data_IF_281043264374
#
_entry.id   IF_281043264374
#
_cell.length_a   1.000
_cell.length_b   1.000
_cell.length_c   1.000
_cell.angle_alpha   90.00
_cell.angle_beta   90.00
_cell.angle_gamma   90.00
#
_symmetry.space_group_name_H-M   'P 1'
#
loop_
_entity.id
_entity.type
_entity.pdbx_description
1 polymer ?
#
# COMPACT_ATOMS: atom_id res chain seq x y z
N UNK A 1 -8.95 5.30 -7.49
CA UNK A 1 -7.78 3.90 -6.62
C UNK A 1 -6.71 4.65 -6.29
N UNK A 2 -6.24 4.21 -5.01
CA UNK A 2 -5.07 4.46 -4.81
C UNK A 2 -3.48 4.25 -5.86
N UNK A 3 -3.19 5.59 -5.74
CA UNK A 3 -1.89 5.79 -6.62
C UNK A 3 -0.74 5.53 -5.70
N UNK A 4 0.99 5.01 -6.13
CA UNK A 4 1.97 5.45 -5.70
C UNK A 4 3.05 5.76 -6.63
N UNK A 5 3.89 6.26 -5.62
CA UNK A 5 5.41 6.90 -6.08
C UNK A 5 6.27 5.97 -6.33
N UNK A 6 6.67 6.97 -6.97
CA UNK A 6 7.84 5.90 -7.73
C UNK A 6 8.52 5.37 -6.39
N UNK A 7 9.19 6.07 -5.53
CA UNK A 7 9.63 5.40 -4.51
C UNK A 7 8.73 4.17 -3.57
N UNK A 8 7.58 4.44 -3.53
CA UNK A 8 6.84 3.23 -3.32
C UNK A 8 6.43 2.18 -3.98
N UNK A 9 6.46 2.13 -5.30
CA UNK A 9 6.52 1.13 -5.93
C UNK A 9 8.12 0.42 -6.06
N UNK A 10 8.83 0.86 -6.13
CA UNK A 10 10.42 0.22 -5.79
C UNK A 10 10.41 0.13 -4.49
N UNK A 11 10.06 0.13 -3.23
CA UNK A 11 10.16 -0.11 -2.49
C UNK A 11 9.02 -1.81 -1.81
N UNK A 12 7.89 -1.63 -2.49
CA UNK A 12 7.05 -2.07 -2.47
C UNK A 12 7.40 -3.73 -3.32
N UNK A 13 8.06 -3.46 -4.38
CA UNK A 13 8.68 -4.64 -5.16
C UNK A 13 9.90 -5.29 -4.53
N UNK A 14 10.42 -4.23 -3.75
CA UNK A 14 11.41 -4.50 -3.29
C UNK A 14 11.23 -6.26 -1.94
N UNK A 15 9.92 -5.63 -1.20
CA UNK A 15 9.48 -6.14 -0.21
C UNK A 15 8.86 -7.19 -0.37
N UNK A 16 8.04 -7.40 -1.32
CA UNK A 16 7.79 -8.52 -1.86
C UNK A 16 8.75 -9.57 -2.44
N UNK A 17 9.94 -9.16 -3.03
CA UNK A 17 10.46 -10.17 -3.54
C UNK A 17 11.37 -10.83 -2.58
N UNK A 18 11.52 -9.90 -1.75
CA UNK A 18 12.54 -10.39 -0.46
C UNK A 18 11.55 -11.09 0.72
N UNK A 19 10.41 -11.65 0.49
CA UNK A 19 9.26 -12.38 1.21
C UNK A 19 9.76 -13.31 0.53
N UNK A 20 9.88 -13.20 -0.59
CA UNK A 20 9.96 -15.05 -1.48
C UNK A 20 8.56 -15.63 -0.97
N UNK A 21 7.16 -15.02 -1.38
CA UNK A 21 6.02 -15.29 -1.31
C UNK A 21 5.33 -16.45 -2.35
N UNK A 22 5.99 -15.87 -3.45
CA UNK A 22 5.50 -16.70 -4.95
C UNK A 22 4.99 -15.09 -5.61
N UNK A 23 4.60 -15.55 -7.20
CA UNK A 23 4.39 -14.80 -8.06
C UNK A 23 3.27 -14.07 -7.76
N UNK A 24 2.52 -14.77 -6.72
CA UNK A 24 0.93 -13.57 -6.43
C UNK A 24 1.22 -12.82 -5.37
N UNK A 25 2.68 -12.69 -4.53
CA UNK A 25 2.72 -12.10 -3.13
C UNK A 25 2.56 -10.09 -3.94
N UNK A 26 1.63 -9.73 -2.83
CA UNK A 26 1.77 -8.21 -2.99
C UNK A 26 1.78 -7.71 -0.88
N UNK A 27 1.60 -6.50 -1.48
CA UNK A 27 1.79 -5.99 0.10
C UNK A 27 0.29 -5.52 0.17
N UNK A 28 -0.25 -6.09 1.19
CA UNK A 28 -2.52 -6.15 1.67
C UNK A 28 -2.39 -4.86 2.83
N UNK A 29 -2.90 -3.78 2.20
CA UNK A 29 -3.51 -2.78 3.32
C UNK A 29 -4.91 -3.05 3.45
N UNK A 30 -4.97 -3.28 4.97
CA UNK A 30 -6.27 -3.43 5.28
C UNK A 30 -6.81 -1.80 6.41
N UNK A 31 -7.85 -1.70 6.37
CA UNK A 31 -8.47 -0.54 7.09
C UNK A 31 -9.98 -1.03 7.88
N UNK A 32 -9.71 -0.51 9.50
CA UNK A 32 -10.74 -0.54 10.16
C UNK A 32 -10.99 0.84 10.76
N UNK A 33 -11.97 1.14 11.20
CA UNK A 33 -12.60 2.14 11.87
C UNK A 33 -12.52 1.64 12.99
N UNK A 34 -11.46 2.82 13.91
CA UNK A 34 -11.72 2.58 15.22
C UNK A 34 -13.02 3.36 16.12
N UNK A 35 -13.05 2.84 17.22
CA UNK A 35 -14.32 3.71 17.58
C UNK A 35 -14.19 4.80 18.28
N UNK A 36 -13.69 5.74 17.82
CA UNK A 36 -13.21 7.06 18.03
C UNK A 36 -13.29 7.71 17.07
N UNK A 37 -13.86 7.07 16.05
CA UNK A 37 -14.01 7.76 14.49
C UNK A 37 -12.43 7.66 13.77
N UNK A 38 -11.60 7.61 13.80
CA UNK A 38 -10.55 7.56 13.29
C UNK A 38 -10.27 6.06 12.64
N UNK A 39 -9.31 6.33 11.53
CA UNK A 39 -9.92 4.73 10.56
C UNK A 39 -8.21 4.51 10.70
N UNK A 40 -7.42 3.19 11.30
CA UNK A 40 -6.38 2.58 11.71
C UNK A 40 -6.03 1.66 10.37
N UNK A 41 -5.09 1.74 9.42
CA UNK A 41 -4.70 1.15 8.45
C UNK A 41 -3.35 0.00 9.31
N UNK A 42 -3.45 -0.77 8.40
CA UNK A 42 -2.15 -2.17 8.47
C UNK A 42 -1.56 -2.53 7.44
N UNK A 43 -0.39 -2.91 7.45
CA UNK A 43 0.15 -3.13 6.43
C UNK A 43 0.35 -4.74 6.46
N UNK A 44 0.76 -5.31 5.16
CA UNK A 44 1.65 -6.69 5.74
C UNK A 44 1.46 -7.53 4.14
N UNK A 45 2.50 -8.45 4.04
CA UNK A 45 2.60 -8.87 3.08
C UNK A 45 1.81 -10.07 2.74
N UNK A 46 1.15 -10.29 1.56
CA UNK A 46 0.24 -11.12 1.31
C UNK A 46 0.84 -12.48 0.15
N UNK A 47 0.49 -13.39 0.13
CA UNK A 47 0.77 -14.45 -0.74
C UNK A 47 0.09 -14.68 -1.92
N UNK A 48 -1.44 -14.15 -1.95
CA UNK A 48 -1.83 -14.01 -3.10
C UNK A 48 -3.33 -12.78 -2.06
N UNK A 49 -4.15 -12.88 -3.17
CA UNK A 49 -5.40 -11.56 -2.33
C UNK A 49 -6.52 -12.55 -2.17
N UNK A 50 -7.46 -11.87 -1.27
CA UNK A 50 -8.27 -12.66 -0.55
C UNK A 50 -9.86 -12.30 -1.79
N UNK A 51 -10.72 -13.05 -1.22
CA UNK A 51 -12.29 -12.33 -2.38
C UNK A 51 -12.33 -11.34 -1.69
N UNK A 52 -12.77 -10.73 -3.13
CA UNK A 52 -13.11 -9.26 -2.01
C UNK A 52 -12.24 -7.70 -2.33
N UNK A 53 -10.95 -8.61 -2.40
CA UNK A 53 -9.93 -7.43 -2.16
C UNK A 53 -9.79 -6.93 -4.18
N UNK A 54 -9.02 -5.16 -3.96
CA UNK A 54 -9.01 -4.73 -4.82
C UNK A 54 -7.26 -4.88 -5.37
N UNK A 55 -7.43 -5.21 -6.42
CA UNK A 55 -5.87 -5.52 -6.83
C UNK A 55 -5.03 -4.15 -7.42
N UNK A 56 -4.07 -3.26 -7.41
CA UNK A 56 -3.33 -2.32 -7.58
C UNK A 56 -2.39 -3.04 -8.26
N UNK A 57 -1.80 -3.03 -9.40
CA UNK A 57 -0.37 -3.41 -10.03
C UNK A 57 0.25 -2.27 -10.82
N UNK A 58 1.23 -1.95 -10.38
CA UNK A 58 1.84 -0.68 -10.95
C UNK A 58 3.31 -0.93 -10.97
N UNK A 59 4.07 -0.80 -12.00
CA UNK A 59 5.69 -0.81 -12.27
C UNK A 59 6.23 -1.98 -11.37
N UNK A 60 5.34 -3.04 -11.47
CA UNK A 60 5.65 -4.38 -10.72
C UNK A 60 5.62 -4.53 -9.04
N UNK A 61 4.86 -3.12 -8.55
CA UNK A 61 4.45 -3.76 -7.23
C UNK A 61 2.97 -4.27 -7.20
N UNK A 62 2.57 -5.13 -6.37
CA UNK A 62 1.71 -5.15 -6.41
C UNK A 62 1.27 -4.92 -4.79
N UNK A 63 -0.44 -4.76 -5.01
CA UNK A 63 -0.73 -3.98 -3.99
C UNK A 63 -2.30 -4.53 -3.80
N UNK A 64 -3.04 -5.67 -2.77
CA UNK A 64 -4.16 -5.91 -2.53
C UNK A 64 -4.76 -4.47 -1.44
N UNK A 65 -6.17 -4.19 -1.18
CA UNK A 65 -6.75 -3.39 -0.53
C UNK A 65 -8.19 -4.45 -0.49
N UNK A 66 -8.37 -4.36 0.85
CA UNK A 66 -9.92 -4.70 1.56
C UNK A 66 -10.74 -3.95 1.24
N UNK A 67 -12.21 -4.30 1.40
CA UNK A 67 -12.57 -3.41 0.52
C UNK A 67 -12.81 -2.04 1.69
N UNK A 68 -12.56 -1.59 2.44
CA UNK A 68 -12.54 -0.81 3.29
C UNK A 68 -11.17 0.26 2.99
N UNK A 69 -10.26 -0.22 2.74
CA UNK A 69 -9.32 0.11 2.51
C UNK A 69 -9.42 0.95 1.18
N UNK A 70 -9.94 -0.10 -0.05
CA UNK A 70 -10.37 0.34 -1.20
C UNK A 70 -10.82 1.66 -1.62
N UNK A 71 -11.86 1.67 -0.52
CA UNK A 71 -12.49 2.79 -0.46
C UNK A 71 -11.79 4.34 0.36
N UNK A 72 -11.24 3.56 1.15
CA UNK A 72 -10.89 5.00 2.11
C UNK A 72 -9.70 5.87 1.23
N UNK A 73 -8.79 5.20 0.62
CA UNK A 73 -8.04 5.33 -0.32
C UNK A 73 -8.05 5.23 -1.69
N UNK A 74 -9.29 5.83 -1.97
CA UNK A 74 -9.44 6.07 -3.53
C UNK A 74 -9.10 7.14 -4.45
N UNK A 75 -9.03 8.27 -3.19
CA UNK A 75 -8.08 9.08 -3.80
C UNK A 75 -6.99 9.96 -3.11
N UNK A 76 -6.34 8.43 -2.64
CA UNK A 76 -5.11 8.76 -2.15
C UNK A 76 -3.56 8.56 -2.79
N UNK A 77 -2.41 8.90 -2.19
CA UNK A 77 -1.42 8.25 -2.63
C UNK A 77 -0.69 7.96 -1.87
N UNK A 78 0.13 7.00 -1.95
CA UNK A 78 1.13 6.43 -1.03
C UNK A 78 2.62 6.36 -1.43
N UNK A 79 3.22 6.91 -0.36
CA UNK A 79 4.32 6.67 -0.39
C UNK A 79 5.46 5.94 0.68
N UNK A 80 6.03 5.56 0.21
CA UNK A 80 7.03 4.52 1.40
C UNK A 80 8.38 4.80 1.08
N UNK A 81 8.85 5.30 2.21
CA UNK A 81 10.73 5.39 2.40
C UNK A 81 10.98 3.92 3.35
N UNK A 82 12.56 3.37 2.79
CA UNK A 82 13.00 2.65 3.99
C UNK A 82 13.61 3.23 4.67
N UNK A 83 14.13 3.28 5.90
CA UNK A 83 15.08 3.57 6.72
C UNK A 83 15.59 2.67 7.69
N UNK A 84 16.47 2.27 7.22
CA UNK A 84 17.17 1.02 7.82
C UNK A 84 16.86 -0.46 7.49
N UNK A 85 16.04 -0.70 8.97
CA UNK A 85 15.24 -2.02 9.10
C UNK A 85 14.14 -1.93 8.87
N UNK A 86 13.54 -0.09 9.13
CA UNK A 86 12.03 -0.42 8.45
C UNK A 86 11.47 0.77 7.63
N UNK A 87 10.57 0.56 7.36
CA UNK A 87 9.91 1.72 6.75
C UNK A 87 8.70 2.34 7.28
N UNK A 88 8.69 3.60 6.09
CA UNK A 88 7.83 4.82 6.72
C UNK A 88 6.48 4.94 5.67
N UNK A 89 5.44 4.92 5.78
CA UNK A 89 4.09 5.13 5.01
C UNK A 89 3.71 6.17 5.32
N UNK A 90 3.63 6.70 3.93
CA UNK A 90 2.88 8.03 4.36
C UNK A 90 1.62 8.51 3.01
N UNK A 91 0.62 8.84 3.48
CA UNK A 91 -0.46 9.22 2.45
C UNK A 91 -0.58 10.65 2.06
N UNK A 92 -0.79 10.87 1.41
CA UNK A 92 -0.84 12.18 0.55
C UNK A 92 -2.76 12.12 -0.20
N UNK A 93 -3.06 13.46 -0.84
CA UNK A 93 -4.18 13.53 -1.95
C UNK A 93 -3.64 13.45 -3.09
N UNK A 94 -4.62 12.78 -3.92
CA UNK A 94 -3.94 12.41 -5.27
C UNK A 94 -4.22 14.12 -5.37
N UNK A 95 -2.88 15.10 -6.54
CA UNK A 95 -3.55 15.80 -7.13
C UNK A 95 -2.70 17.07 -6.22
N UNK A 96 -1.92 16.68 -5.00
CA UNK A 96 -0.88 17.47 -4.79
C UNK A 96 0.48 16.85 -4.86
N UNK A 97 0.88 18.35 -4.94
CA UNK A 97 2.75 17.68 -5.17
C UNK A 97 3.20 17.54 -4.31
N UNK A 98 3.51 16.34 -4.24
CA UNK A 98 4.68 16.23 -2.65
C UNK A 98 5.53 16.70 -2.68
N UNK A 99 6.57 17.10 -1.71
CA UNK A 99 7.42 18.02 -1.70
C UNK A 99 8.96 17.43 -2.41
N UNK A 100 8.95 18.28 -2.97
CA UNK A 100 9.90 17.39 -3.86
C UNK A 100 11.12 17.72 -2.85
N UNK A 101 12.23 17.16 -3.06
CA UNK A 101 13.24 16.58 -1.99
C UNK A 101 13.92 16.78 -2.65
#
# INVERSE_FOLDING_TARGET
MLALTDQARDVIKGIVEEGELGPKAGLRITAANESNGDTALEFELAEAPVDGDAVLSEGGATVYLDEVAAEVLADKTLDVEEHGDHFHFSLGEQGELWPAD
#
